data_IF_326774567156
#
_entry.id   IF_326774567156
#
_cell.length_a   1.000
_cell.length_b   1.000
_cell.length_c   1.000
_cell.angle_alpha   90.00
_cell.angle_beta   90.00
_cell.angle_gamma   90.00
#
_symmetry.space_group_name_H-M   'P 1'
#
loop_
_entity.id
_entity.type
_entity.pdbx_description
1 polymer ?
#
# COMPACT_ATOMS: atom_id res chain seq x y z
N UNK A 1 -31.01 8.22 10.05
CA UNK A 1 -30.07 7.90 11.10
C UNK A 1 -28.84 6.95 10.73
N UNK A 2 -27.82 6.65 11.68
CA UNK A 2 -27.00 5.65 11.41
C UNK A 2 -26.99 4.30 11.92
N UNK A 3 -26.56 3.46 10.76
CA UNK A 3 -26.85 2.02 11.58
C UNK A 3 -26.56 1.74 12.66
N UNK A 4 -25.35 2.48 12.90
CA UNK A 4 -24.70 1.96 14.35
C UNK A 4 -25.90 2.69 15.35
N UNK A 5 -26.59 3.71 15.44
CA UNK A 5 -27.38 4.72 16.37
C UNK A 5 -28.60 3.31 16.23
N UNK A 6 -29.09 3.04 15.53
CA UNK A 6 -30.13 1.97 15.37
C UNK A 6 -30.21 0.76 15.92
N UNK A 7 -28.86 0.23 15.45
CA UNK A 7 -28.10 -0.99 16.27
C UNK A 7 -27.97 -1.67 18.11
N UNK A 8 -27.46 0.17 18.30
CA UNK A 8 -27.56 0.12 19.71
C UNK A 8 -29.17 0.44 20.42
N UNK A 9 -29.80 1.28 19.76
CA UNK A 9 -31.02 1.27 20.48
C UNK A 9 -31.80 0.04 20.21
N UNK A 10 -31.48 -1.05 19.37
CA UNK A 10 -32.24 -2.10 19.70
C UNK A 10 -31.58 -3.00 20.59
N UNK A 11 -30.24 -2.86 20.52
CA UNK A 11 -29.31 -3.76 21.36
C UNK A 11 -29.96 -3.38 23.22
N UNK A 12 -30.09 -1.88 23.39
CA UNK A 12 -30.43 -1.63 25.05
C UNK A 12 -32.15 -2.18 24.85
N UNK A 13 -32.63 -2.45 24.11
CA UNK A 13 -34.19 -2.71 24.53
C UNK A 13 -34.07 -3.85 24.50
N UNK A 14 -33.52 -4.98 24.15
CA UNK A 14 -32.92 -6.23 24.69
C UNK A 14 -32.26 -7.13 25.46
N UNK A 15 -31.12 -6.37 25.92
CA UNK A 15 -30.29 -6.21 26.90
C UNK A 15 -30.23 -5.03 28.01
N UNK A 16 -30.93 -5.24 29.07
CA UNK A 16 -30.75 -3.86 30.00
C UNK A 16 -29.32 -4.34 31.19
N UNK A 17 -28.98 -6.01 31.14
CA UNK A 17 -27.91 -6.06 32.23
C UNK A 17 -28.09 -6.77 33.10
N UNK A 18 -29.57 -6.77 33.87
CA UNK A 18 -30.24 -7.16 34.71
C UNK A 18 -30.91 -8.69 34.25
N UNK A 19 -30.99 -8.92 33.65
CA UNK A 19 -31.63 -10.26 33.19
C UNK A 19 -30.91 -11.23 32.39
N UNK A 20 -31.05 -12.76 32.82
CA UNK A 20 -29.93 -13.60 31.85
C UNK A 20 -30.69 -13.87 30.74
N UNK A 21 -29.50 -13.75 29.67
CA UNK A 21 -29.13 -14.06 28.16
C UNK A 21 -30.50 -14.87 27.60
N UNK A 22 -31.29 -14.23 26.81
CA UNK A 22 -31.96 -15.47 26.06
C UNK A 22 -31.28 -15.73 24.86
N UNK A 23 -31.46 -16.58 24.06
CA UNK A 23 -30.77 -16.92 22.76
C UNK A 23 -31.96 -16.50 22.11
N UNK A 24 -31.18 -15.35 20.73
CA UNK A 24 -31.66 -14.78 19.55
C UNK A 24 -32.51 -15.58 18.97
N UNK A 25 -33.69 -14.58 18.54
CA UNK A 25 -34.53 -15.37 16.96
C UNK A 25 -34.06 -15.31 15.97
N UNK A 26 -34.22 -16.82 14.97
CA UNK A 26 -33.62 -16.04 13.78
C UNK A 26 -33.64 -15.48 13.41
N UNK A 27 -34.71 -14.45 12.85
CA UNK A 27 -35.24 -13.49 12.25
C UNK A 27 -34.30 -12.36 12.59
N UNK A 28 -34.09 -11.95 13.88
CA UNK A 28 -33.53 -11.17 14.90
C UNK A 28 -31.96 -11.22 14.58
N UNK A 29 -31.38 -12.56 14.43
CA UNK A 29 -29.91 -13.08 13.82
C UNK A 29 -29.74 -12.64 12.70
N UNK A 30 -30.61 -12.77 11.97
CA UNK A 30 -30.52 -12.18 10.24
C UNK A 30 -30.34 -10.70 10.32
N UNK A 31 -31.48 -9.77 10.90
CA UNK A 31 -31.26 -8.52 11.21
C UNK A 31 -30.10 -8.21 11.23
N UNK A 32 -29.49 -8.36 12.62
CA UNK A 32 -28.76 -8.37 13.09
C UNK A 32 -27.07 -8.75 12.21
N UNK A 33 -27.22 -10.08 11.41
CA UNK A 33 -25.84 -9.77 10.81
C UNK A 33 -26.31 -9.59 9.33
N UNK A 34 -27.20 -8.92 9.06
CA UNK A 34 -27.30 -7.87 7.60
C UNK A 34 -27.05 -6.46 8.25
N UNK A 35 -27.25 -5.80 9.08
CA UNK A 35 -27.31 -4.72 9.79
C UNK A 35 -25.47 -4.25 10.11
N UNK A 36 -24.79 -5.20 10.54
CA UNK A 36 -23.31 -5.90 10.66
C UNK A 36 -22.64 -5.46 9.47
N UNK A 37 -23.24 -6.79 8.06
CA UNK A 37 -22.45 -6.72 6.86
C UNK A 37 -22.35 -5.71 5.84
N UNK A 38 -23.90 -5.23 6.38
CA UNK A 38 -24.09 -3.71 5.40
C UNK A 38 -23.81 -2.29 6.31
N UNK A 39 -22.88 -2.38 7.44
CA UNK A 39 -21.94 -1.39 7.71
C UNK A 39 -20.53 -1.55 7.66
N UNK A 40 -19.95 -3.18 7.47
CA UNK A 40 -18.64 -3.57 7.32
C UNK A 40 -18.36 -2.90 5.68
N UNK A 41 -17.38 -2.01 5.24
CA UNK A 41 -16.90 -1.64 4.33
C UNK A 41 -15.80 -3.05 3.92
N UNK A 42 -16.03 -3.18 2.80
CA UNK A 42 -15.74 -4.08 1.61
C UNK A 42 -14.39 -3.48 1.25
N UNK A 43 -13.30 -3.28 2.15
CA UNK A 43 -11.96 -3.41 1.60
C UNK A 43 -11.26 -3.92 0.30
N UNK A 44 -11.91 -5.16 -0.21
CA UNK A 44 -11.44 -6.40 -1.19
C UNK A 44 -11.74 -5.39 -2.39
N UNK A 45 -13.50 -5.31 -2.04
CA UNK A 45 -13.80 -4.48 -3.70
C UNK A 45 -13.92 -3.24 -3.72
N UNK A 46 -13.48 -2.88 -2.65
CA UNK A 46 -12.61 -0.85 -2.53
C UNK A 46 -11.87 -0.98 -3.26
N UNK A 47 -10.10 -1.83 -3.06
CA UNK A 47 -9.01 -1.56 -3.75
C UNK A 47 -9.24 -1.81 -4.72
N UNK A 48 -10.16 -2.82 -5.21
CA UNK A 48 -10.63 -3.22 -6.55
C UNK A 48 -11.21 -1.92 -7.42
N UNK A 49 -11.96 -1.40 -6.98
CA UNK A 49 -12.35 -0.26 -7.79
C UNK A 49 -11.30 0.86 -7.64
N UNK A 50 -10.28 1.35 -6.48
CA UNK A 50 -9.15 1.94 -6.57
C UNK A 50 -7.94 1.46 -7.53
N UNK A 51 -7.61 0.23 -8.20
CA UNK A 51 -6.64 -0.44 -8.65
C UNK A 51 -7.36 -0.05 -10.02
N UNK A 52 -8.68 -0.44 -10.65
CA UNK A 52 -9.10 -0.36 -11.66
C UNK A 52 -8.73 0.87 -12.18
N UNK A 53 -9.19 2.44 -11.54
CA UNK A 53 -9.23 4.02 -11.32
C UNK A 53 -7.34 3.59 -11.74
N UNK A 54 -6.54 3.50 -10.83
CA UNK A 54 -5.39 4.06 -11.53
C UNK A 54 -4.96 3.20 -12.77
N UNK A 55 -5.24 2.58 -13.06
CA UNK A 55 -5.00 1.46 -14.16
C UNK A 55 -5.66 1.90 -15.66
N UNK A 56 -7.08 2.75 -15.10
CA UNK A 56 -7.23 3.73 -16.33
C UNK A 56 -6.64 4.97 -16.97
N UNK A 57 -6.19 5.45 -15.61
CA UNK A 57 -5.43 6.58 -15.62
C UNK A 57 -4.01 6.91 -16.36
N UNK A 58 -3.09 5.89 -15.83
CA UNK A 58 -2.01 5.26 -16.16
C UNK A 58 -1.56 5.61 -17.47
N UNK A 59 -2.32 5.44 -18.27
CA UNK A 59 -1.12 5.61 -20.00
C UNK A 59 -1.73 7.39 -19.68
N UNK A 60 -2.86 7.81 -18.94
CA UNK A 60 -2.20 9.51 -19.38
C UNK A 60 -1.28 9.63 -18.45
N UNK A 61 -1.35 9.56 -17.20
CA UNK A 61 -0.21 10.02 -16.75
C UNK A 61 0.85 9.68 -16.84
N UNK A 62 1.69 8.83 -18.08
CA UNK A 62 3.23 8.41 -18.75
C UNK A 62 2.81 9.42 -19.71
N UNK A 63 2.17 10.24 -20.44
CA UNK A 63 2.44 11.26 -21.49
C UNK A 63 3.40 12.34 -20.66
N UNK A 64 4.30 12.07 -21.68
CA UNK A 64 5.41 13.42 -20.72
C UNK A 64 4.90 15.03 -20.76
N UNK A 65 3.37 15.39 -21.35
CA UNK A 65 2.98 16.67 -21.66
C UNK A 65 1.94 17.07 -20.70
N UNK A 66 1.56 16.07 -19.39
CA UNK A 66 0.90 16.46 -18.70
C UNK A 66 1.58 16.51 -17.55
N UNK A 67 1.13 18.21 -16.97
CA UNK A 67 1.62 18.65 -15.71
C UNK A 67 1.29 17.60 -14.04
N UNK A 68 2.05 17.76 -13.36
CA UNK A 68 1.86 17.62 -12.22
C UNK A 68 0.69 17.85 -11.46
N UNK A 69 -0.10 18.95 -11.76
CA UNK A 69 -1.20 19.30 -11.28
C UNK A 69 -2.08 19.00 -12.02
N UNK A 70 -2.60 18.21 -13.12
CA UNK A 70 -3.19 17.43 -13.90
C UNK A 70 -4.68 17.23 -12.99
N UNK A 71 -5.54 17.59 -12.84
CA UNK A 71 -7.21 16.79 -12.31
C UNK A 71 -6.67 15.21 -12.06
N UNK A 72 -6.23 14.60 -13.34
CA UNK A 72 -6.06 13.42 -13.34
C UNK A 72 -4.65 12.86 -12.51
N UNK A 73 -3.67 13.66 -12.44
CA UNK A 73 -3.09 12.86 -11.33
C UNK A 73 -3.19 13.29 -9.76
N UNK A 74 -3.96 14.12 -9.57
CA UNK A 74 -4.97 14.22 -8.39
C UNK A 74 -5.46 13.36 -7.85
N UNK A 75 -6.15 13.11 -8.85
CA UNK A 75 -7.27 11.57 -8.52
C UNK A 75 -6.36 10.77 -8.19
N UNK A 76 -5.21 10.32 -8.84
CA UNK A 76 -4.83 9.09 -8.63
C UNK A 76 -4.06 9.31 -7.69
N UNK A 77 -3.48 10.06 -7.09
CA UNK A 77 -2.45 10.54 -5.72
C UNK A 77 -3.77 10.01 -4.51
N UNK A 78 -4.89 10.61 -4.86
CA UNK A 78 -6.17 10.44 -3.69
C UNK A 78 -5.93 9.20 -3.72
N UNK A 79 -6.59 8.63 -4.97
CA UNK A 79 -6.65 6.87 -4.78
C UNK A 79 -5.28 6.45 -4.29
N UNK A 80 -3.88 6.70 -4.55
CA UNK A 80 -2.85 6.24 -3.74
C UNK A 80 -2.89 6.41 -2.41
N UNK A 81 -3.06 7.23 -1.99
CA UNK A 81 -3.52 7.29 -0.41
C UNK A 81 -4.35 6.43 0.34
N UNK A 82 -5.81 6.40 -0.55
CA UNK A 82 -6.94 5.70 0.14
C UNK A 82 -6.11 3.99 0.12
N UNK A 83 -5.39 3.71 -1.10
CA UNK A 83 -5.14 2.59 -0.88
C UNK A 83 -3.74 2.35 0.07
N UNK A 84 -2.92 3.54 0.78
CA UNK A 84 -2.09 3.08 1.82
C UNK A 84 -2.61 2.82 3.04
N UNK A 85 -3.62 3.50 3.11
CA UNK A 85 -4.67 3.40 4.26
C UNK A 85 -5.41 1.91 4.68
N UNK A 86 -5.78 1.40 3.39
CA UNK A 86 -6.57 0.21 3.30
C UNK A 86 -5.23 -1.15 3.57
N UNK A 87 -3.88 -1.40 2.88
CA UNK A 87 -3.33 -1.92 3.03
C UNK A 87 -2.34 -1.93 4.17
N UNK A 88 -2.34 -1.21 4.75
CA UNK A 88 -1.90 -0.99 6.17
C UNK A 88 -2.24 -2.36 7.08
N UNK A 89 -3.71 -2.49 6.77
CA UNK A 89 -4.36 -4.24 6.77
C UNK A 89 -3.42 -5.19 6.52
N UNK A 90 -3.00 -5.83 7.04
CA UNK A 90 -1.97 -7.23 6.56
C UNK A 90 -2.88 -7.89 5.61
N UNK A 91 -3.93 -8.60 5.93
CA UNK A 91 -4.47 -9.09 5.14
C UNK A 91 -4.93 -8.67 3.24
N UNK A 92 -5.18 -7.01 3.65
CA UNK A 92 -4.97 -6.17 2.51
C UNK A 92 -4.07 -6.18 1.41
N UNK A 93 -2.63 -6.19 2.01
CA UNK A 93 -1.95 -6.24 1.54
C UNK A 93 -0.99 -6.90 0.59
N UNK A 94 -1.14 -8.71 0.77
CA UNK A 94 -1.48 -10.04 0.54
C UNK A 94 -2.46 -9.75 -1.11
N UNK A 95 -3.80 -9.29 -0.35
CA UNK A 95 -4.87 -9.51 -1.43
C UNK A 95 -4.72 -8.50 -2.98
N UNK A 96 -4.17 -7.47 -2.25
CA UNK A 96 -4.31 -6.32 -3.61
C UNK A 96 -2.87 -7.00 -4.55
N UNK A 97 -1.84 -8.06 -4.06
CA UNK A 97 -1.19 -8.81 -4.74
C UNK A 97 -1.50 -9.55 -6.07
N UNK A 98 -3.04 -10.49 -5.28
CA UNK A 98 -3.20 -11.85 -5.75
C UNK A 98 -4.88 -10.70 -6.36
N UNK A 99 -5.45 -9.31 -6.53
CA UNK A 99 -5.94 -8.88 -7.54
C UNK A 99 -5.69 -7.83 -8.37
N UNK A 100 -4.14 -8.07 -9.04
CA UNK A 100 -3.78 -7.16 -9.74
C UNK A 100 -2.70 -6.41 -9.49
N UNK A 101 -3.15 -5.41 -8.26
CA UNK A 101 -2.95 -4.13 -8.11
C UNK A 101 -1.08 -3.78 -8.32
N UNK A 102 -0.38 -5.06 -8.54
CA UNK A 102 1.35 -4.73 -7.76
C UNK A 102 1.28 -4.45 -9.94
N UNK A 103 0.84 -4.80 -10.97
CA UNK A 103 1.10 -4.22 -12.09
C UNK A 103 0.78 -2.80 -12.50
N UNK A 104 -0.11 -2.09 -11.74
CA UNK A 104 -0.37 -0.88 -11.89
C UNK A 104 0.16 -0.10 -10.94
N UNK A 105 0.54 -0.89 -9.65
CA UNK A 105 1.28 0.27 -8.81
C UNK A 105 2.91 0.39 -9.64
N UNK A 106 3.59 -0.72 -10.73
CA UNK A 106 4.45 -0.69 -11.22
C UNK A 106 4.80 0.20 -12.30
N UNK A 107 3.75 0.48 -12.99
CA UNK A 107 3.20 1.57 -13.99
C UNK A 107 3.07 2.63 -13.20
N UNK A 108 2.81 3.12 -11.99
CA UNK A 108 2.86 4.85 -11.54
C UNK A 108 4.23 4.93 -11.06
N UNK A 109 4.71 3.80 -10.90
CA UNK A 109 6.06 4.17 -10.74
C UNK A 109 7.43 4.17 -11.99
N UNK A 110 6.80 4.20 -13.04
CA UNK A 110 7.15 4.51 -14.30
C UNK A 110 6.87 5.71 -14.97
N UNK A 111 5.93 6.88 -14.20
CA UNK A 111 5.30 8.21 -14.54
C UNK A 111 6.41 9.20 -14.44
N UNK A 112 7.03 9.31 -15.91
CA UNK A 112 8.05 10.34 -15.99
C UNK A 112 7.61 11.96 -15.23
N UNK A 113 6.35 12.23 -15.84
CA UNK A 113 5.92 13.59 -15.31
C UNK A 113 5.10 13.84 -14.23
N UNK A 114 5.10 12.98 -13.27
CA UNK A 114 4.35 13.08 -12.26
C UNK A 114 5.12 12.36 -11.22
N UNK A 115 6.33 12.93 -10.15
CA UNK A 115 6.88 12.20 -9.56
C UNK A 115 6.57 11.94 -7.83
N UNK A 116 5.68 12.61 -7.89
CA UNK A 116 4.45 12.36 -6.76
C UNK A 116 3.82 11.46 -6.85
N UNK A 117 3.22 10.83 -7.87
CA UNK A 117 2.57 9.14 -8.23
C UNK A 117 3.84 8.34 -7.74
N UNK A 118 5.23 8.22 -8.60
CA UNK A 118 6.17 7.55 -8.20
C UNK A 118 6.49 7.40 -6.62
N UNK A 119 6.14 8.40 -6.06
CA UNK A 119 6.30 8.33 -4.19
C UNK A 119 5.46 7.39 -3.64
N UNK A 120 4.10 7.93 -4.03
CA UNK A 120 2.76 7.22 -3.70
C UNK A 120 2.96 6.09 -3.61
N UNK A 121 2.96 5.30 -5.00
CA UNK A 121 2.91 4.32 -5.59
C UNK A 121 4.49 3.08 -4.68
N UNK A 122 5.55 4.40 -4.86
CA UNK A 122 6.33 3.65 -3.58
C UNK A 122 6.04 3.23 -2.09
N UNK A 123 5.10 4.37 -1.98
CA UNK A 123 4.59 4.25 -0.19
C UNK A 123 3.53 2.94 0.30
N UNK A 124 2.94 2.68 -1.24
CA UNK A 124 1.98 1.46 -1.26
C UNK A 124 2.46 0.41 -1.19
N UNK A 125 3.87 0.30 -1.81
CA UNK A 125 4.46 -0.79 -2.05
C UNK A 125 5.43 -1.28 -1.22
N UNK A 126 5.98 -0.55 -0.33
CA UNK A 126 6.83 -0.72 0.68
C UNK A 126 5.56 -0.83 2.33
N UNK A 127 4.24 -0.21 1.83
CA UNK A 127 3.66 -0.78 3.48
C UNK A 127 3.22 -2.23 2.99
N UNK A 128 2.45 -2.87 2.09
CA UNK A 128 2.36 -3.60 1.55
C UNK A 128 3.33 -5.02 1.88
N UNK A 129 4.68 -4.81 1.80
CA UNK A 129 5.63 -5.87 1.95
C UNK A 129 6.06 -5.16 3.64
N UNK A 130 5.92 -3.96 4.42
CA UNK A 130 6.08 -4.27 5.46
C UNK A 130 6.03 -5.32 6.43
N UNK A 131 6.72 -6.13 7.18
CA UNK A 131 6.94 -7.18 7.68
C UNK A 131 5.76 -8.37 7.28
N UNK A 132 5.90 -8.70 5.94
CA UNK A 132 4.44 -9.39 5.46
C UNK A 132 5.67 -9.79 4.46
N UNK A 133 5.72 -11.40 4.65
CA UNK A 133 6.46 -12.12 4.05
C UNK A 133 6.06 -12.99 2.36
N UNK A 134 4.80 -13.20 2.91
CA UNK A 134 4.11 -13.84 1.47
C UNK A 134 3.92 -12.63 0.51
N UNK A 135 3.69 -11.23 0.92
CA UNK A 135 3.64 -9.95 0.10
C UNK A 135 4.96 -9.66 -0.84
N UNK A 136 6.49 -9.58 0.36
CA UNK A 136 7.55 -10.08 -0.11
C UNK A 136 7.82 -10.82 -1.07
N UNK A 137 7.56 -11.94 -1.33
CA UNK A 137 8.03 -13.00 -2.01
C UNK A 137 6.83 -12.80 -3.11
N UNK A 138 5.24 -12.62 -3.22
CA UNK A 138 5.10 -11.95 -4.53
C UNK A 138 5.58 -10.87 -4.92
N UNK A 139 5.93 -9.62 -4.21
CA UNK A 139 6.11 -8.57 -5.23
C UNK A 139 7.92 -8.50 -5.35
N UNK A 140 8.94 -9.97 -4.60
CA UNK A 140 10.30 -9.71 -5.50
C UNK A 140 9.77 -10.59 -7.00
N UNK A 141 8.83 -11.91 -6.68
CA UNK A 141 8.65 -12.48 -8.43
C UNK A 141 7.98 -11.31 -9.65
N UNK A 142 8.08 -10.68 -9.06
CA UNK A 142 6.70 -9.43 -9.92
C UNK A 142 8.07 -8.78 -10.16
N UNK A 143 9.28 -8.72 -9.67
CA UNK A 143 10.18 -7.47 -10.11
C UNK A 143 10.08 -5.83 -9.34
N UNK A 144 9.53 -5.96 -8.21
CA UNK A 144 9.13 -4.73 -7.58
C UNK A 144 10.56 -4.13 -7.78
N UNK A 145 11.29 -4.80 -6.73
CA UNK A 145 12.77 -4.71 -6.27
C UNK A 145 13.27 -4.12 -7.68
N UNK A 146 13.49 -4.26 -9.19
CA UNK A 146 13.93 -3.85 -10.29
C UNK A 146 13.27 -2.06 -10.17
N UNK A 147 12.48 -2.26 -10.15
CA UNK A 147 11.41 -0.89 -10.18
C UNK A 147 11.76 -0.24 -9.64
N UNK A 148 12.00 -0.62 -8.27
CA UNK A 148 12.55 0.79 -6.93
C UNK A 148 13.78 1.12 -7.26
N UNK A 149 14.63 0.44 -7.92
CA UNK A 149 16.10 0.61 -8.16
C UNK A 149 16.35 2.42 -8.80
N UNK A 150 15.81 2.17 -9.95
CA UNK A 150 16.18 3.40 -10.94
C UNK A 150 16.05 5.03 -9.61
N UNK A 151 14.53 4.69 -9.26
CA UNK A 151 14.28 5.72 -8.21
C UNK A 151 15.32 6.01 -7.12
N UNK A 152 16.12 5.73 -6.60
CA UNK A 152 17.20 6.00 -5.38
C UNK A 152 18.13 7.21 -6.41
N UNK A 153 18.04 6.85 -7.92
CA UNK A 153 18.59 8.17 -8.43
C UNK A 153 17.74 9.42 -8.97
N UNK A 154 16.25 9.39 -8.81
CA UNK A 154 15.04 9.97 -9.23
C UNK A 154 15.53 11.74 -8.98
N UNK A 155 15.19 12.36 -9.67
CA UNK A 155 15.23 13.84 -9.41
C UNK A 155 14.75 14.44 -8.43
N UNK A 156 13.41 13.98 -7.62
CA UNK A 156 12.78 14.67 -7.24
C UNK A 156 13.11 13.84 -5.70
N UNK A 157 12.92 14.52 -4.30
CA UNK A 157 13.49 13.48 -3.14
C UNK A 157 12.59 12.51 -2.48
N UNK A 158 11.07 13.37 -2.93
CA UNK A 158 10.08 12.43 -1.99
C UNK A 158 10.24 10.85 -2.60
N UNK A 159 9.96 11.00 -4.09
CA UNK A 159 10.36 9.71 -4.79
C UNK A 159 11.75 8.77 -4.23
N UNK A 160 12.56 9.31 -4.06
CA UNK A 160 13.59 8.59 -3.56
C UNK A 160 13.25 8.12 -2.16
N UNK A 161 12.73 8.89 -1.13
CA UNK A 161 12.85 8.57 0.02
C UNK A 161 11.85 7.41 0.16
N UNK A 162 10.59 7.57 -1.05
CA UNK A 162 9.58 6.50 -0.69
C UNK A 162 10.00 5.20 -1.19
N UNK A 163 11.13 5.33 -2.26
CA UNK A 163 11.87 4.29 -2.73
C UNK A 163 12.83 3.50 -1.86
N UNK A 164 13.19 4.26 -1.34
CA UNK A 164 14.32 3.44 -0.33
C UNK A 164 13.44 3.13 1.22
N UNK A 165 12.55 3.55 0.94
CA UNK A 165 11.43 3.01 2.43
C UNK A 165 11.25 1.70 1.57
N UNK A 166 10.20 1.53 0.49
CA UNK A 166 9.86 0.52 0.45
C UNK A 166 10.93 -0.57 0.12
N UNK A 167 12.17 -0.21 -0.25
CA UNK A 167 13.83 -1.16 -0.21
C UNK A 167 13.69 -1.73 0.99
N UNK A 168 13.89 -0.56 1.69
CA UNK A 168 13.86 -0.93 3.55
C UNK A 168 12.71 -1.99 4.25
N UNK A 169 11.53 -1.95 3.51
CA UNK A 169 10.94 -3.06 3.61
C UNK A 169 10.80 -4.54 3.24
N UNK A 170 11.00 -4.05 1.98
CA UNK A 170 11.54 -5.28 1.33
C UNK A 170 12.55 -6.05 1.53
N UNK A 171 13.69 -5.42 1.94
CA UNK A 171 14.96 -6.40 2.62
C UNK A 171 14.85 -6.92 3.46
N UNK A 172 14.19 -6.14 4.42
CA UNK A 172 13.89 -6.55 6.57
C UNK A 172 13.99 -8.17 6.60
N UNK A 173 14.07 -8.72 7.26
CA UNK A 173 14.15 -10.38 7.24
C UNK A 173 13.71 -10.74 6.39
N UNK A 174 14.01 -11.14 5.42
CA UNK A 174 13.55 -11.65 3.99
C UNK A 174 14.91 -11.95 3.24
N UNK A 175 15.55 -13.20 3.84
CA UNK A 175 16.55 -14.07 3.15
C UNK A 175 16.44 -13.69 1.38
N UNK A 176 15.00 -13.65 0.76
CA UNK A 176 15.38 -13.92 -0.68
C UNK A 176 15.43 -12.85 -1.31
N UNK A 177 14.64 -11.94 -0.70
CA UNK A 177 15.38 -10.46 -1.35
C UNK A 177 16.71 -9.85 -0.61
N UNK A 178 17.21 -9.99 0.12
CA UNK A 178 18.35 -9.88 0.71
C UNK A 178 19.78 -10.69 -0.53
N UNK A 179 19.40 -11.59 -0.97
CA UNK A 179 20.07 -12.25 -2.13
C UNK A 179 20.01 -11.47 -2.87
N UNK A 180 19.13 -11.65 -3.43
CA UNK A 180 18.67 -10.72 -5.00
C UNK A 180 19.36 -9.67 -4.72
N UNK A 181 19.01 -8.81 -3.95
CA UNK A 181 19.69 -7.30 -3.58
C UNK A 181 21.12 -6.96 -3.78
N UNK A 182 21.45 -8.46 -3.14
CA UNK A 182 23.27 -8.25 -2.93
C UNK A 182 23.47 -8.71 -4.82
N UNK A 183 23.07 -9.39 -5.29
CA UNK A 183 23.23 -10.07 -6.75
C UNK A 183 23.19 -8.87 -7.61
N UNK A 184 22.04 -7.83 -7.55
CA UNK A 184 21.97 -7.06 -8.69
C UNK A 184 22.63 -5.75 -8.51
N UNK A 185 23.67 -5.83 -7.11
CA UNK A 185 24.92 -5.07 -7.07
C UNK A 185 24.14 -4.00 -6.20
N UNK A 186 23.31 -3.81 -5.57
CA UNK A 186 22.52 -3.09 -4.75
C UNK A 186 23.38 -2.77 -3.47
N UNK A 187 24.24 -3.68 -2.81
CA UNK A 187 24.97 -2.75 -2.18
C UNK A 187 26.08 -1.99 -2.15
N UNK A 188 26.21 -1.79 -3.45
CA UNK A 188 27.05 -0.55 -4.32
C UNK A 188 26.20 1.02 -4.49
N UNK A 189 24.66 0.80 -4.75
CA UNK A 189 23.65 1.53 -4.51
C UNK A 189 23.90 2.02 -3.07
N UNK A 190 23.38 1.69 -2.36
CA UNK A 190 23.53 2.53 -1.02
C UNK A 190 24.89 2.85 -0.56
N UNK A 191 25.76 2.35 -0.85
CA UNK A 191 27.07 2.81 -0.19
C UNK A 191 27.21 4.46 -1.31
N UNK A 192 27.03 4.39 -2.02
CA UNK A 192 26.43 5.62 -3.32
C UNK A 192 25.50 6.54 -2.46
N UNK A 193 24.51 6.17 -1.77
CA UNK A 193 23.88 6.75 -0.93
C UNK A 193 24.42 6.99 0.20
N UNK A 194 25.02 6.75 0.50
CA UNK A 194 26.12 7.20 2.37
C UNK A 194 27.17 8.55 1.50
N UNK A 195 26.90 8.59 0.46
CA UNK A 195 27.58 10.00 0.27
C UNK A 195 26.69 11.20 -0.24
N UNK A 196 25.21 10.92 -0.10
CA UNK A 196 24.21 11.82 -0.44
C UNK A 196 24.26 13.07 0.55
N UNK A 197 23.89 14.29 -0.05
CA UNK A 197 24.14 15.81 1.12
C UNK A 197 22.93 15.57 2.15
N UNK A 198 21.80 14.92 2.09
CA UNK A 198 20.64 14.63 2.43
C UNK A 198 21.10 13.39 3.27
N UNK A 199 20.47 13.68 4.90
CA UNK A 199 21.08 13.17 6.00
C UNK A 199 19.56 11.89 6.02
N UNK A 200 18.44 12.14 5.55
CA UNK A 200 17.80 11.04 5.43
C UNK A 200 17.99 9.90 4.87
N UNK A 201 18.07 9.71 3.43
CA UNK A 201 18.41 8.79 2.63
C UNK A 201 19.81 8.12 3.43
N UNK A 202 20.75 8.51 3.88
CA UNK A 202 22.37 8.34 4.28
C UNK A 202 22.09 7.48 5.52
N UNK A 203 20.63 7.88 6.09
CA UNK A 203 20.78 6.77 7.87
C UNK A 203 20.52 5.85 7.68
N UNK A 204 18.97 5.47 6.54
CA UNK A 204 18.36 4.39 6.14
C UNK A 204 19.06 3.46 5.63
N UNK A 205 20.15 3.75 4.50
CA UNK A 205 20.85 2.91 3.63
C UNK A 205 22.06 2.66 4.42
N UNK A 206 22.83 2.85 5.81
CA UNK A 206 23.33 2.60 6.78
C UNK A 206 22.68 1.58 7.31
N UNK A 207 21.41 2.03 8.08
CA UNK A 207 20.59 0.88 8.63
C UNK A 207 20.49 -0.33 7.69
N UNK A 208 20.31 -0.24 6.32
CA UNK A 208 19.89 -1.65 5.46
C UNK A 208 20.93 -2.38 5.43
N UNK A 209 22.51 -1.57 5.31
CA UNK A 209 23.45 -1.65 4.93
C UNK A 209 24.25 -3.06 6.19
N UNK A 210 23.24 -2.78 7.17
CA UNK A 210 23.56 -3.35 8.45
C UNK A 210 22.72 -4.55 8.78
N UNK A 211 21.81 -5.37 7.90
CA UNK A 211 20.75 -5.78 7.90
C UNK A 211 21.24 -6.84 6.76
N UNK A 212 21.57 -6.52 5.63
CA UNK A 212 22.34 -7.46 4.53
C UNK A 212 23.24 -8.67 4.87
#
# INVERSE_FOLDING_TARGET
MSVWKGLLEWSLQHHDGTRASQPMSAEDRAWLEEAMQSSVVDLGKRMQELTALLSSRVPQAQTEEISATSEAVLEMERALDELVEIVEHVDCATDLARIGGLPVLLSCLACPGAPSLRAKAGEVLGTCVQNNAPAQDAFLAAGAGEALLPLLADSHAGARTKALFALSCQLRNHAPSQRWFCGVGGVSVLARLLRDVQPGPRRKALQLLAHL
#
